data_IF_743877014968
#
_entry.id   IF_743877014968
#
_cell.length_a   1.000
_cell.length_b   1.000
_cell.length_c   1.000
_cell.angle_alpha   90.00
_cell.angle_beta   90.00
_cell.angle_gamma   90.00
#
_symmetry.space_group_name_H-M   'P 1'
#
loop_
_entity.id
_entity.type
_entity.pdbx_description
1 polymer ?
#
# COMPACT_ATOMS: atom_id res chain seq x y z
N UNK A 1 -33.09 -6.46 0.44
CA UNK A 1 -32.52 -6.36 -1.02
C UNK A 1 -31.10 -7.09 -1.06
N UNK A 2 -31.21 -7.59 -2.33
CA UNK A 2 -29.68 -8.36 -2.37
C UNK A 2 -29.28 -7.73 -3.34
N UNK A 3 -28.30 -6.46 -2.97
CA UNK A 3 -26.86 -5.92 -3.78
C UNK A 3 -25.65 -6.94 -4.20
N UNK A 4 -26.17 -7.00 -5.74
CA UNK A 4 -25.40 -8.47 -6.43
C UNK A 4 -24.44 -7.23 -6.98
N UNK A 5 -23.26 -6.76 -6.40
CA UNK A 5 -21.62 -6.39 -6.93
C UNK A 5 -21.60 -6.80 -8.53
N UNK A 6 -21.81 -7.19 -8.96
CA UNK A 6 -21.33 -8.02 -10.16
C UNK A 6 -20.10 -7.07 -10.79
N UNK A 7 -19.07 -6.57 -10.22
CA UNK A 7 -17.83 -6.91 -10.47
C UNK A 7 -17.11 -7.46 -11.50
N UNK A 8 -16.79 -7.04 -12.96
CA UNK A 8 -16.73 -8.06 -13.90
C UNK A 8 -15.75 -8.71 -13.49
N UNK A 9 -15.56 -10.62 -13.08
CA UNK A 9 -14.02 -11.06 -12.41
C UNK A 9 -13.44 -11.70 -13.63
N UNK A 10 -12.46 -10.67 -13.75
CA UNK A 10 -11.57 -11.33 -14.79
C UNK A 10 -10.32 -12.37 -14.34
N UNK A 11 -10.71 -13.46 -15.41
CA UNK A 11 -9.24 -14.76 -14.50
C UNK A 11 -7.94 -14.85 -14.96
N UNK A 12 -7.02 -14.86 -14.31
CA UNK A 12 -5.65 -14.75 -14.66
C UNK A 12 -4.95 -15.60 -14.02
N UNK A 13 -4.34 -16.14 -15.28
CA UNK A 13 -3.48 -17.53 -14.70
C UNK A 13 -1.93 -16.69 -15.06
N UNK A 14 -1.01 -17.46 -14.07
CA UNK A 14 0.17 -17.06 -14.12
C UNK A 14 1.20 -18.07 -14.09
N UNK A 15 2.02 -18.28 -14.59
CA UNK A 15 3.11 -19.41 -14.37
C UNK A 15 4.26 -18.98 -13.00
N UNK A 16 4.67 -19.34 -12.07
CA UNK A 16 5.42 -19.30 -11.21
C UNK A 16 6.06 -20.28 -10.82
N UNK A 17 7.93 -20.00 -10.42
CA UNK A 17 8.42 -20.67 -10.09
C UNK A 17 7.84 -21.64 -9.06
N UNK A 18 8.39 -23.04 -9.02
CA UNK A 18 7.35 -24.08 -7.67
C UNK A 18 8.13 -23.57 -6.36
N UNK A 19 9.16 -22.86 -5.97
CA UNK A 19 9.61 -22.57 -4.98
C UNK A 19 8.69 -21.28 -4.52
N UNK A 20 8.26 -20.14 -5.71
CA UNK A 20 7.38 -19.29 -5.23
C UNK A 20 6.39 -19.46 -4.71
N UNK A 21 5.61 -20.49 -5.52
CA UNK A 21 4.28 -21.21 -4.77
C UNK A 21 4.18 -21.34 -3.67
N UNK A 22 5.33 -22.42 -3.02
CA UNK A 22 5.39 -22.76 -1.94
C UNK A 22 5.57 -21.40 -0.93
N UNK A 23 6.54 -20.89 -1.04
CA UNK A 23 6.28 -19.41 -0.38
C UNK A 23 5.12 -18.99 0.34
N UNK A 24 4.72 -18.56 -1.14
CA UNK A 24 3.09 -17.87 -1.04
C UNK A 24 2.04 -18.39 -0.35
N UNK A 25 2.37 -19.75 -0.56
CA UNK A 25 1.10 -20.26 0.44
C UNK A 25 1.56 -20.63 2.01
N UNK A 26 2.83 -20.58 1.84
CA UNK A 26 3.12 -20.03 3.31
C UNK A 26 2.81 -18.85 4.11
N UNK A 27 3.03 -17.87 3.49
CA UNK A 27 2.76 -16.69 3.89
C UNK A 27 1.07 -16.14 3.42
N UNK A 28 0.37 -16.92 2.69
CA UNK A 28 -0.96 -16.79 2.88
C UNK A 28 -1.59 -17.64 4.04
N UNK A 29 -1.11 -18.64 4.69
CA UNK A 29 -0.98 -19.39 6.43
C UNK A 29 -1.01 -18.67 6.84
N UNK A 30 0.27 -17.44 7.17
CA UNK A 30 0.72 -17.06 7.90
C UNK A 30 -0.40 -15.98 8.84
N UNK A 31 -0.93 -15.28 6.89
CA UNK A 31 -1.58 -14.20 7.03
C UNK A 31 -3.12 -14.31 7.47
N UNK A 32 -3.02 -15.47 7.45
CA UNK A 32 -4.85 -16.01 7.33
C UNK A 32 -5.54 -15.13 6.12
N UNK A 33 -4.89 -15.18 5.28
CA UNK A 33 -5.08 -15.13 3.85
C UNK A 33 -5.06 -15.76 2.45
N UNK A 34 -6.35 -16.05 1.46
CA UNK A 34 -6.07 -16.67 0.48
C UNK A 34 -4.47 -16.01 -0.29
N UNK A 35 -4.17 -17.26 -1.10
CA UNK A 35 -2.92 -16.57 -2.10
C UNK A 35 -3.33 -15.78 -3.01
N UNK A 36 -4.69 -15.35 -3.54
CA UNK A 36 -5.52 -14.86 -4.41
C UNK A 36 -5.61 -13.38 -3.55
N UNK A 37 -5.76 -13.05 -2.72
CA UNK A 37 -5.77 -11.77 -1.93
C UNK A 37 -4.61 -11.12 -1.89
N UNK A 38 -3.75 -12.00 -1.74
CA UNK A 38 -2.23 -11.42 -1.54
C UNK A 38 -1.83 -10.88 -2.95
N UNK A 39 -1.66 -11.85 -3.83
CA UNK A 39 -1.69 -11.35 -5.49
C UNK A 39 -2.65 -10.11 -5.82
N UNK A 40 -4.36 -9.92 -5.85
CA UNK A 40 -4.59 -8.56 -5.88
C UNK A 40 -4.78 -7.42 -5.07
N UNK A 41 -4.21 -7.58 -3.90
CA UNK A 41 -3.69 -6.87 -3.46
C UNK A 41 -2.19 -5.84 -3.46
N UNK A 42 -1.71 -7.00 -3.96
CA UNK A 42 0.12 -6.39 -4.18
C UNK A 42 -0.14 -6.20 -5.64
N UNK A 43 -0.93 -6.33 -6.64
CA UNK A 43 -1.16 -5.68 -7.93
C UNK A 43 -2.08 -4.27 -7.43
N UNK A 44 -2.68 -4.33 -6.60
CA UNK A 44 -3.82 -2.86 -6.45
C UNK A 44 -2.73 -2.17 -5.88
N UNK A 45 -1.91 -2.48 -5.01
CA UNK A 45 -0.95 -1.80 -4.53
C UNK A 45 -0.05 -0.56 -5.57
N UNK A 46 0.11 -1.76 -6.22
CA UNK A 46 0.98 -1.26 -7.39
C UNK A 46 0.67 -0.63 -8.33
N UNK A 47 -0.67 -0.79 -8.77
CA UNK A 47 -1.60 0.10 -9.67
C UNK A 47 -1.90 1.21 -9.23
N UNK A 48 -2.41 1.22 -7.40
CA UNK A 48 -1.99 2.27 -6.57
C UNK A 48 -1.47 3.74 -6.41
N UNK A 49 -0.10 2.73 -6.63
CA UNK A 49 1.85 3.22 -6.14
C UNK A 49 2.04 3.60 -7.51
N UNK A 50 2.15 3.64 -8.66
CA UNK A 50 1.96 3.89 -9.98
C UNK A 50 1.27 5.43 -10.08
N UNK A 51 -0.05 5.73 -9.35
CA UNK A 51 -0.50 7.08 -9.11
C UNK A 51 1.55 7.59 -9.03
N UNK A 52 2.07 8.11 -9.63
CA UNK A 52 3.47 9.01 -9.58
C UNK A 52 2.98 10.06 -8.15
N UNK A 53 3.35 10.37 -7.31
CA UNK A 53 3.11 11.56 -5.97
C UNK A 53 2.91 12.63 -7.42
N UNK A 54 1.86 13.68 -7.03
CA UNK A 54 1.53 14.77 -7.50
C UNK A 54 2.97 15.57 -7.53
N UNK A 55 2.38 16.75 -8.33
CA UNK A 55 3.92 17.75 -7.91
C UNK A 55 4.26 18.30 -6.60
N UNK A 56 2.93 18.46 -5.80
CA UNK A 56 3.46 18.79 -4.82
C UNK A 56 3.49 17.94 -3.21
N UNK A 57 3.25 16.77 -3.11
CA UNK A 57 3.80 15.52 -2.70
C UNK A 57 5.66 15.57 -3.29
N UNK A 58 6.14 15.23 -3.94
CA UNK A 58 7.18 14.83 -5.04
C UNK A 58 8.14 16.33 -4.30
N UNK A 59 7.48 17.52 -4.25
CA UNK A 59 7.67 18.62 -3.79
C UNK A 59 8.41 18.84 -2.48
N UNK A 60 7.57 17.92 -1.49
CA UNK A 60 7.18 18.48 -0.10
C UNK A 60 8.40 17.07 0.13
N UNK A 61 8.57 15.83 -0.22
CA UNK A 61 9.62 14.93 -0.37
C UNK A 61 10.77 15.92 -0.49
N UNK A 62 11.20 16.32 -1.86
CA UNK A 62 12.65 17.35 -1.58
C UNK A 62 12.43 18.32 -0.61
N UNK A 63 11.87 19.16 -0.58
CA UNK A 63 11.52 20.02 0.56
C UNK A 63 12.24 19.69 2.31
N UNK A 64 11.52 18.31 2.52
CA UNK A 64 12.04 17.53 3.60
C UNK A 64 13.28 16.75 3.27
N UNK A 65 13.97 15.98 2.36
CA UNK A 65 15.53 15.76 2.37
C UNK A 65 16.18 16.85 2.26
N UNK A 66 16.26 18.32 1.66
CA UNK A 66 16.71 19.36 1.83
C UNK A 66 16.95 20.20 3.11
N UNK A 67 16.08 19.52 4.36
CA UNK A 67 15.92 20.38 5.48
C UNK A 67 15.47 21.39 5.47
N UNK A 68 14.44 21.36 4.46
CA UNK A 68 13.54 23.10 4.53
C UNK A 68 12.44 22.69 5.25
N UNK A 69 11.58 23.88 5.68
CA UNK A 69 10.36 23.40 6.23
C UNK A 69 10.37 22.19 7.31
N UNK A 70 11.00 21.69 7.90
CA UNK A 70 10.60 20.41 8.88
C UNK A 70 10.55 21.31 10.79
N UNK A 71 9.49 21.11 11.25
CA UNK A 71 8.63 21.88 12.38
C UNK A 71 9.26 20.44 12.83
N UNK A 72 10.38 20.81 14.43
CA UNK A 72 10.61 20.32 15.18
C UNK A 72 10.06 19.84 16.38
N UNK A 73 9.57 18.34 16.63
CA UNK A 73 8.63 18.03 17.85
C UNK A 73 9.42 17.32 18.98
N UNK A 74 8.99 17.37 20.02
CA UNK A 74 10.22 17.19 21.31
C UNK A 74 9.43 15.66 21.35
N UNK A 75 8.29 15.88 21.42
CA UNK A 75 7.16 14.23 22.33
C UNK A 75 6.01 14.58 21.01
N UNK A 76 5.26 13.40 21.64
CA UNK A 76 4.29 13.16 21.06
C UNK A 76 3.30 14.37 21.30
N UNK A 77 3.04 14.76 22.47
CA UNK A 77 2.00 15.96 22.92
C UNK A 77 2.17 16.85 22.06
N UNK A 78 3.44 17.58 22.01
CA UNK A 78 4.24 18.67 21.29
C UNK A 78 3.73 18.62 19.34
N UNK A 79 3.69 17.30 19.21
CA UNK A 79 3.44 16.81 17.96
C UNK A 79 1.96 17.50 17.89
N UNK A 80 1.23 16.78 18.23
CA UNK A 80 -0.13 16.84 18.09
C UNK A 80 -0.79 17.97 18.12
N UNK A 81 -0.34 19.27 19.51
CA UNK A 81 -0.27 20.28 19.61
C UNK A 81 0.02 21.12 18.41
N UNK A 82 0.75 20.62 17.28
CA UNK A 82 1.62 21.82 16.61
C UNK A 82 0.75 21.78 15.10
N UNK A 83 0.29 19.83 15.30
CA UNK A 83 -0.79 19.63 13.93
C UNK A 83 -2.24 20.17 14.23
N UNK A 84 -2.53 20.90 15.15
CA UNK A 84 -4.31 21.06 16.07
C UNK A 84 -5.23 19.99 15.86
N UNK A 85 -4.58 18.83 16.68
CA UNK A 85 -5.31 17.84 16.37
C UNK A 85 -5.14 16.84 17.92
#
# INVERSE_FOLDING_TARGET
>A
MNVKNNEDISRMTIDIPKKFHKQLKTLSALLGKSMREIVTESIENHLKNAKMPNKETIKAIKDFESGKDLKRAKNAEDLFKKLGI
#
